data_IF_476123135020
#
_entry.id   IF_476123135020
#
_cell.length_a   1.000
_cell.length_b   1.000
_cell.length_c   1.000
_cell.angle_alpha   90.00
_cell.angle_beta   90.00
_cell.angle_gamma   90.00
#
_symmetry.space_group_name_H-M   'P 1'
#
loop_
_entity.id
_entity.type
_entity.pdbx_description
1 polymer ?
#
# COMPACT_ATOMS: atom_id res chain seq x y z
N UNK A 1 5.38 13.04 30.94
CA UNK A 1 4.62 12.04 30.28
C UNK A 1 4.65 11.71 28.85
N UNK A 2 4.56 10.19 29.04
CA UNK A 2 4.56 9.00 27.83
C UNK A 2 3.58 9.42 26.52
N UNK A 3 3.97 10.16 25.87
CA UNK A 3 2.83 10.30 24.83
C UNK A 3 2.41 9.18 23.57
N UNK A 4 2.51 8.23 24.39
CA UNK A 4 2.00 7.10 23.33
C UNK A 4 0.54 6.77 23.04
N UNK A 5 0.14 6.54 21.76
CA UNK A 5 -1.16 6.25 21.45
C UNK A 5 -1.61 4.98 21.87
N UNK A 6 -3.19 4.84 22.32
CA UNK A 6 -3.39 4.01 23.21
C UNK A 6 -3.51 2.27 22.41
N UNK A 7 -3.46 2.10 21.21
CA UNK A 7 -2.76 1.02 20.64
C UNK A 7 -1.34 0.80 20.51
N UNK A 8 -0.23 2.02 20.52
CA UNK A 8 0.76 1.33 20.86
C UNK A 8 1.04 1.36 22.18
N UNK A 9 0.59 1.30 23.35
CA UNK A 9 0.17 1.14 24.24
C UNK A 9 -0.16 -0.80 24.71
N UNK A 10 -1.24 -0.71 24.20
CA UNK A 10 -2.17 -2.39 23.76
C UNK A 10 -1.05 -3.13 23.32
N UNK A 11 -0.11 -2.71 21.80
CA UNK A 11 0.65 -3.52 21.41
C UNK A 11 1.87 -4.02 22.53
N UNK A 12 2.72 -3.14 23.50
CA UNK A 12 3.22 -3.37 24.36
C UNK A 12 2.75 -4.33 25.52
N UNK A 13 1.14 -4.47 26.19
CA UNK A 13 0.57 -5.12 26.51
C UNK A 13 0.59 -6.50 26.44
N UNK A 14 0.05 -6.10 25.19
CA UNK A 14 0.03 -7.87 24.39
C UNK A 14 1.42 -8.51 24.76
N UNK A 15 2.56 -8.63 24.30
CA UNK A 15 3.90 -9.12 24.14
C UNK A 15 4.02 -9.14 25.75
N UNK A 16 3.92 -8.07 26.88
CA UNK A 16 4.27 -8.55 28.26
C UNK A 16 3.43 -9.49 28.64
N UNK A 17 1.60 -9.51 28.55
CA UNK A 17 1.13 -10.26 28.76
C UNK A 17 1.35 -11.80 28.25
N UNK A 18 1.74 -11.59 26.71
CA UNK A 18 2.19 -13.17 26.22
C UNK A 18 3.27 -13.58 27.16
N UNK A 19 4.18 -12.90 27.60
CA UNK A 19 5.58 -13.29 28.39
C UNK A 19 5.41 -14.00 29.62
N UNK A 20 4.34 -12.90 30.29
CA UNK A 20 3.58 -13.44 31.87
C UNK A 20 2.85 -15.00 31.43
N UNK A 21 2.44 -14.99 30.53
CA UNK A 21 1.71 -16.13 30.26
C UNK A 21 2.56 -17.98 29.75
N UNK A 22 3.49 -17.61 29.31
CA UNK A 22 4.84 -18.33 28.79
C UNK A 22 5.41 -18.94 30.46
N UNK A 23 5.50 -17.66 31.02
CA UNK A 23 6.68 -17.91 32.47
C UNK A 23 5.14 -18.46 33.38
N UNK A 24 4.04 -18.64 33.22
CA UNK A 24 3.01 -18.91 33.99
C UNK A 24 2.89 -18.24 35.28
N UNK A 25 3.19 -16.55 35.13
CA UNK A 25 2.89 -15.67 35.94
C UNK A 25 0.97 -15.11 35.24
N UNK A 26 -0.03 -15.97 35.65
CA UNK A 26 -1.20 -15.48 35.16
C UNK A 26 -1.76 -14.28 36.07
N UNK A 27 -1.33 -14.58 37.15
CA UNK A 27 -1.81 -13.24 38.27
C UNK A 27 -1.15 -11.54 37.44
N UNK A 28 0.15 -11.51 36.71
CA UNK A 28 1.12 -10.78 36.56
C UNK A 28 0.13 -9.94 35.24
N UNK A 29 -1.22 -10.74 34.50
CA UNK A 29 -1.14 -9.83 33.63
C UNK A 29 -2.37 -8.83 33.56
N UNK A 30 -1.96 -7.78 32.82
CA UNK A 30 -3.02 -6.88 32.86
C UNK A 30 -3.84 -6.53 31.67
N UNK A 31 -4.78 -6.23 32.20
CA UNK A 31 -5.89 -5.75 31.53
C UNK A 31 -5.60 -4.36 30.01
N UNK A 32 -5.74 -4.47 29.04
CA UNK A 32 -6.13 -3.61 27.72
C UNK A 32 -6.49 -2.71 28.07
N UNK A 33 -6.08 -1.11 27.52
CA UNK A 33 -7.17 -0.76 27.42
C UNK A 33 -8.09 -0.38 26.66
N UNK A 34 -9.28 -0.20 27.21
CA UNK A 34 -10.70 -0.31 25.74
C UNK A 34 -10.38 0.95 24.69
N UNK A 35 -10.12 1.12 23.61
CA UNK A 35 -10.55 1.49 22.33
C UNK A 35 -11.41 1.90 22.17
N UNK A 36 -12.46 2.75 22.15
CA UNK A 36 -13.56 2.86 21.66
C UNK A 36 -13.13 3.51 19.93
N UNK A 37 -13.30 2.62 18.92
CA UNK A 37 -13.52 2.69 17.98
C UNK A 37 -14.71 3.21 17.45
N UNK A 38 -14.24 5.04 16.77
CA UNK A 38 -15.38 5.31 15.78
C UNK A 38 -15.58 4.16 14.81
N UNK A 39 -16.75 3.70 14.66
CA UNK A 39 -17.26 2.84 13.70
C UNK A 39 -17.15 3.05 12.00
N UNK A 40 -17.02 4.44 11.92
CA UNK A 40 -16.73 5.47 10.33
C UNK A 40 -15.03 6.35 10.70
N UNK A 41 -14.71 6.22 9.82
CA UNK A 41 -13.41 7.22 10.01
C UNK A 41 -14.10 8.39 9.51
N UNK A 42 -13.64 9.44 9.76
CA UNK A 42 -14.08 10.87 9.56
C UNK A 42 -14.26 11.25 8.16
N UNK A 43 -15.04 11.49 7.37
CA UNK A 43 -15.39 11.35 6.08
C UNK A 43 -13.90 12.26 5.55
N UNK A 44 -13.74 13.26 5.78
CA UNK A 44 -12.34 13.91 5.91
C UNK A 44 -11.15 13.21 5.87
N UNK A 45 -11.20 11.52 5.92
CA UNK A 45 -9.87 11.13 5.51
C UNK A 45 -10.03 10.10 3.99
N UNK A 46 -10.90 9.96 4.06
CA UNK A 46 -11.28 9.35 2.65
C UNK A 46 -10.96 10.37 1.38
N UNK A 47 -10.23 9.28 0.55
CA UNK A 47 -10.15 10.15 -0.79
C UNK A 47 -11.24 9.71 -1.57
N UNK A 48 -11.89 11.06 -2.50
CA UNK A 48 -12.78 11.03 -3.25
C UNK A 48 -12.86 10.80 -4.62
N UNK A 49 -13.25 10.31 -5.63
CA UNK A 49 -12.63 9.63 -6.69
C UNK A 49 -12.31 10.78 -7.64
N UNK A 50 -12.55 12.15 -7.56
CA UNK A 50 -12.38 13.30 -8.19
C UNK A 50 -10.75 13.33 -7.54
N UNK A 51 -10.10 13.49 -6.32
CA UNK A 51 -9.08 13.30 -5.74
C UNK A 51 -7.96 12.22 -6.38
N UNK A 52 -8.50 10.95 -6.16
CA UNK A 52 -8.28 10.27 -7.19
C UNK A 52 -7.72 10.59 -8.59
N UNK A 53 -8.96 10.88 -9.35
CA UNK A 53 -8.47 11.09 -10.92
C UNK A 53 -7.64 12.31 -10.79
N UNK A 54 -7.38 13.28 -10.23
CA UNK A 54 -6.63 14.60 -10.04
C UNK A 54 -4.81 13.95 -10.03
N UNK A 55 -4.95 13.36 -8.92
CA UNK A 55 -3.16 12.32 -8.89
C UNK A 55 -3.33 11.60 -10.19
N UNK A 56 -3.86 11.40 -10.51
CA UNK A 56 -3.56 10.39 -11.84
C UNK A 56 -3.41 11.27 -12.90
N UNK A 57 -4.02 12.33 -13.27
CA UNK A 57 -3.71 13.51 -14.37
C UNK A 57 -2.90 14.36 -14.43
N UNK A 58 -2.60 14.34 -12.95
CA UNK A 58 -1.46 15.05 -12.65
C UNK A 58 -0.16 14.40 -12.79
N UNK A 59 -0.06 13.41 -12.37
CA UNK A 59 1.65 12.33 -12.40
C UNK A 59 1.61 11.94 -14.13
N UNK A 60 0.56 11.93 -15.03
CA UNK A 60 0.31 11.87 -16.07
C UNK A 60 1.47 13.28 -17.04
N UNK A 61 0.63 14.32 -16.35
CA UNK A 61 1.38 15.77 -17.07
C UNK A 61 2.24 16.13 -16.80
N UNK A 62 3.10 15.16 -15.42
CA UNK A 62 4.30 15.66 -15.17
C UNK A 62 5.04 14.70 -15.92
N UNK A 63 4.64 13.58 -16.88
CA UNK A 63 5.50 12.58 -17.27
C UNK A 63 5.86 11.26 -16.46
N UNK A 64 5.11 10.92 -15.21
CA UNK A 64 5.78 10.33 -14.26
C UNK A 64 4.79 9.55 -14.42
N UNK A 65 5.06 8.26 -15.76
CA UNK A 65 3.80 7.18 -15.94
C UNK A 65 3.97 5.80 -15.17
N UNK A 66 5.24 5.96 -14.53
CA UNK A 66 5.64 4.73 -13.23
C UNK A 66 4.59 4.87 -12.29
N UNK A 67 4.14 6.54 -11.74
CA UNK A 67 3.62 7.04 -10.50
C UNK A 67 2.18 6.54 -10.91
N UNK A 68 2.21 7.31 -12.08
CA UNK A 68 0.48 7.55 -12.52
C UNK A 68 0.15 5.73 -13.03
N UNK A 69 0.56 4.93 -13.64
CA UNK A 69 0.21 3.15 -13.67
C UNK A 69 0.07 2.81 -11.82
N UNK A 70 1.49 3.18 -10.99
CA UNK A 70 1.72 2.66 -9.90
C UNK A 70 0.08 2.93 -8.94
N UNK A 71 -0.25 4.30 -9.10
CA UNK A 71 -1.54 4.66 -8.01
C UNK A 71 -2.71 3.89 -9.22
N UNK A 72 -2.96 3.68 -10.19
CA UNK A 72 -3.97 3.18 -10.96
C UNK A 72 -3.83 1.59 -10.43
N UNK A 73 -2.71 0.75 -10.14
CA UNK A 73 -2.66 -0.35 -9.76
C UNK A 73 -3.18 -0.34 -8.62
N UNK A 74 -2.96 0.08 -7.27
CA UNK A 74 -3.22 0.28 -5.73
C UNK A 74 -4.61 0.39 -6.23
N UNK A 75 -4.93 1.45 -6.98
CA UNK A 75 -6.83 1.69 -6.71
C UNK A 75 -7.56 0.45 -7.19
N UNK A 76 -7.49 -0.12 -7.92
CA UNK A 76 -8.06 -0.89 -9.05
C UNK A 76 -8.09 -2.45 -8.33
N UNK A 77 -6.90 -2.83 -7.62
CA UNK A 77 -5.92 -4.03 -7.52
C UNK A 77 -6.14 -4.21 -5.61
N UNK A 78 -6.34 -3.17 -4.83
CA UNK A 78 -5.77 -3.60 -3.57
C UNK A 78 -5.37 -3.56 -3.25
N UNK A 79 -4.04 -3.96 -3.91
CA UNK A 79 -2.60 -4.64 -3.56
C UNK A 79 -1.66 -4.43 -2.60
N UNK A 80 -1.12 -5.03 -1.72
CA UNK A 80 -0.35 -3.98 -0.41
C UNK A 80 0.87 -3.98 -1.20
N UNK A 81 1.83 -2.65 -0.64
CA UNK A 81 3.19 -1.59 -1.50
C UNK A 81 4.02 -3.12 -1.06
N UNK A 82 3.98 -3.78 -0.44
CA UNK A 82 4.84 -5.22 -0.21
C UNK A 82 5.18 -6.07 -1.27
N UNK A 83 4.04 -6.38 -1.93
CA UNK A 83 3.61 -7.06 -2.94
C UNK A 83 3.27 -6.61 -4.29
N UNK A 84 3.77 -5.41 -4.99
CA UNK A 84 3.57 -5.08 -5.45
C UNK A 84 4.82 -5.31 -6.48
N UNK A 85 6.33 -5.85 -6.00
CA UNK A 85 7.05 -6.91 -6.64
C UNK A 85 6.60 -8.17 -7.08
N UNK A 86 5.18 -8.87 -6.82
CA UNK A 86 4.72 -9.75 -7.95
C UNK A 86 4.01 -9.32 -8.99
N UNK A 87 3.85 -8.00 -8.73
CA UNK A 87 3.54 -7.34 -10.54
C UNK A 87 4.60 -7.77 -11.11
N UNK A 88 4.60 -8.77 -12.06
CA UNK A 88 5.67 -8.46 -13.00
C UNK A 88 5.09 -8.69 -14.65
N UNK A 89 6.05 -8.84 -15.22
CA UNK A 89 5.52 -8.95 -16.61
C UNK A 89 5.30 -10.28 -17.14
N UNK A 90 5.80 -11.30 -16.56
CA UNK A 90 5.14 -12.91 -16.49
C UNK A 90 3.53 -12.53 -16.02
N UNK A 91 3.37 -12.11 -14.56
CA UNK A 91 2.47 -12.22 -14.18
C UNK A 91 1.04 -11.32 -14.95
N UNK A 92 1.27 -10.64 -15.91
CA UNK A 92 0.51 -9.76 -16.70
C UNK A 92 0.28 -10.94 -18.08
N UNK A 93 0.81 -11.81 -18.34
CA UNK A 93 0.53 -12.77 -19.28
C UNK A 93 -0.57 -13.48 -19.09
N UNK A 94 -0.98 -13.78 -17.47
CA UNK A 94 -1.90 -14.63 -16.89
C UNK A 94 -3.16 -13.57 -16.35
N UNK A 95 -2.71 -12.88 -16.43
CA UNK A 95 -4.14 -11.69 -15.80
C UNK A 95 -4.42 -11.49 -14.46
N UNK A 96 -3.12 -12.27 -13.75
CA UNK A 96 -3.20 -12.04 -12.42
C UNK A 96 -1.50 -12.20 -11.42
N UNK A 97 -2.06 -11.62 -10.26
CA UNK A 97 -0.42 -12.22 -9.54
C UNK A 97 -0.76 -12.87 -8.14
N UNK A 98 -0.24 -14.32 -8.13
CA UNK A 98 -0.47 -14.85 -6.98
C UNK A 98 1.08 -14.57 -6.06
N UNK A 99 0.32 -14.30 -5.01
CA UNK A 99 1.12 -13.88 -3.58
C UNK A 99 1.08 -14.75 -2.40
N UNK A 100 2.13 -15.28 -2.05
CA UNK A 100 2.58 -16.24 -1.23
C UNK A 100 3.03 -15.35 0.09
N UNK A 101 2.30 -15.19 1.15
CA UNK A 101 2.51 -14.67 2.32
C UNK A 101 2.35 -15.40 3.71
N UNK A 102 3.15 -15.57 4.78
CA UNK A 102 2.65 -16.27 6.07
C UNK A 102 2.15 -17.78 6.01
N UNK A 103 2.13 -18.31 4.94
CA UNK A 103 1.59 -19.95 4.74
C UNK A 103 0.35 -19.70 3.72
N UNK A 104 -0.23 -18.55 3.44
CA UNK A 104 -1.62 -18.10 2.75
C UNK A 104 -1.06 -17.87 1.42
N UNK A 105 -2.03 -18.30 0.37
CA UNK A 105 -1.82 -17.90 -1.15
C UNK A 105 -3.06 -17.49 -1.33
N UNK A 106 -3.08 -15.72 -1.95
CA UNK A 106 -4.15 -14.88 -2.32
C UNK A 106 -3.80 -14.79 -3.88
N UNK A 107 -4.45 -14.98 -4.84
CA UNK A 107 -4.71 -14.25 -6.49
C UNK A 107 -5.25 -12.62 -6.06
N UNK A 108 -4.73 -12.17 -7.19
CA UNK A 108 -4.78 -10.51 -7.54
C UNK A 108 -5.10 -10.63 -8.66
N UNK A 109 -6.10 -10.38 -8.99
CA UNK A 109 -6.75 -10.57 -10.78
C UNK A 109 -6.85 -8.86 -10.97
N UNK A 110 -6.23 -8.54 -12.21
CA UNK A 110 -5.89 -7.59 -13.17
C UNK A 110 -7.34 -7.11 -13.82
N UNK A 111 -7.65 -5.68 -13.71
CA UNK A 111 -8.89 -5.57 -14.28
C UNK A 111 -8.57 -5.32 -15.44
N UNK A 112 -9.01 -5.71 -16.87
CA UNK A 112 -8.67 -5.71 -18.06
C UNK A 112 -7.88 -4.91 -18.35
N UNK A 113 -8.27 -3.17 -18.36
CA UNK A 113 -7.75 -1.81 -18.70
C UNK A 113 -6.59 -2.01 -17.76
N UNK A 114 -6.74 -3.02 -16.80
CA UNK A 114 -5.32 -1.83 -16.00
C UNK A 114 -3.74 -2.92 -16.90
N UNK A 115 -4.64 -4.19 -17.34
CA UNK A 115 -3.73 -5.18 -17.71
C UNK A 115 -3.07 -4.56 -19.27
N UNK A 116 -3.60 -3.77 -20.10
CA UNK A 116 -3.39 -2.89 -21.55
C UNK A 116 -2.59 -1.90 -20.65
N UNK A 117 -3.04 -1.08 -19.90
CA UNK A 117 -2.05 -0.37 -19.45
C UNK A 117 -0.47 -0.50 -18.82
N UNK A 118 -0.69 -1.33 -18.10
CA UNK A 118 0.63 -1.82 -17.86
C UNK A 118 1.31 -2.87 -18.77
N UNK A 119 0.87 -3.67 -19.68
CA UNK A 119 1.46 -3.84 -20.57
C UNK A 119 1.89 -2.89 -21.33
N UNK A 120 1.62 -1.97 -21.87
CA UNK A 120 1.94 -0.50 -22.74
C UNK A 120 2.80 0.22 -21.82
N UNK A 121 3.19 0.19 -20.75
CA UNK A 121 3.76 0.97 -19.82
C UNK A 121 5.06 -0.18 -19.59
N UNK A 122 5.36 -1.08 -19.55
CA UNK A 122 6.36 -2.62 -19.76
C UNK A 122 7.18 -2.48 -21.12
N UNK A 123 6.10 -2.20 -22.35
CA UNK A 123 6.77 -1.86 -23.21
C UNK A 123 7.89 -0.95 -23.48
N UNK A 124 6.90 -0.02 -23.28
CA UNK A 124 8.12 1.76 -23.47
C UNK A 124 8.92 1.77 -22.61
N UNK A 125 9.04 1.00 -21.18
CA UNK A 125 10.69 1.16 -20.29
C UNK A 125 10.65 -0.29 -20.69
N UNK A 126 10.91 -1.05 -21.38
CA UNK A 126 12.04 -1.72 -22.44
C UNK A 126 12.19 -3.17 -20.99
N UNK A 127 11.06 -3.46 -20.23
CA UNK A 127 10.99 -3.93 -19.13
C UNK A 127 10.16 -5.49 -19.79
N UNK A 128 11.79 -6.29 -20.50
CA UNK A 128 11.14 -7.84 -20.82
C UNK A 128 10.87 -8.96 -19.74
N UNK A 129 11.41 -8.71 -18.48
CA UNK A 129 10.89 -9.93 -17.64
C UNK A 129 10.77 -8.69 -16.17
N UNK A 130 10.25 -10.03 -15.04
CA UNK A 130 10.67 -9.61 -13.52
C UNK A 130 9.42 -8.17 -13.53
N UNK A 131 9.91 -7.57 -11.99
CA UNK A 131 8.89 -6.52 -11.58
C UNK A 131 8.53 -5.61 -12.42
N UNK A 132 7.29 -4.75 -12.78
CA UNK A 132 7.06 -3.68 -13.03
C UNK A 132 7.21 -2.38 -12.24
N UNK A 133 6.74 -2.46 -11.87
CA UNK A 133 7.60 -1.12 -10.60
C UNK A 133 8.58 -1.88 -10.18
N UNK A 134 9.88 -0.87 -10.94
CA UNK A 134 11.35 -1.04 -10.37
C UNK A 134 12.02 0.30 -10.63
N UNK A 135 13.25 0.44 -9.55
CA UNK A 135 13.94 1.76 -9.38
C UNK A 135 14.65 1.67 -10.67
N UNK A 136 15.73 2.58 -10.76
CA UNK A 136 16.97 2.98 -12.00
C UNK A 136 17.81 1.53 -11.43
N UNK A 137 18.00 1.05 -10.65
CA UNK A 137 18.49 -0.08 -10.78
C UNK A 137 18.50 -1.26 -10.86
N UNK A 138 17.13 -1.73 -11.48
CA UNK A 138 16.25 -2.90 -11.99
C UNK A 138 16.13 -3.30 -10.85
N UNK A 139 15.82 -3.00 -9.42
CA UNK A 139 15.20 -3.53 -8.54
C UNK A 139 14.39 -3.15 -7.71
N UNK A 140 13.30 -3.51 -7.30
CA UNK A 140 11.65 -3.71 -7.11
C UNK A 140 11.60 -2.69 -6.17
N UNK A 141 10.43 -0.96 -6.22
CA UNK A 141 10.58 -0.46 -5.38
C UNK A 141 10.13 -0.60 -4.28
N UNK A 142 11.21 0.21 -3.30
CA UNK A 142 10.87 0.12 -1.65
C UNK A 142 9.46 1.12 -1.16
N UNK A 143 8.62 0.30 -0.19
CA UNK A 143 8.13 1.37 0.00
C UNK A 143 8.50 2.84 0.97
N UNK A 144 9.25 3.73 0.84
CA UNK A 144 9.74 4.71 1.32
C UNK A 144 9.83 5.13 -0.38
N UNK A 145 10.23 5.01 -1.19
CA UNK A 145 10.55 5.44 -2.46
C UNK A 145 8.75 5.85 -3.08
N UNK A 146 7.87 4.87 -2.52
CA UNK A 146 6.78 5.05 -2.86
C UNK A 146 6.29 6.10 -2.34
N UNK A 147 6.39 5.52 -0.50
CA UNK A 147 5.47 6.68 -0.48
C UNK A 147 6.19 8.76 -0.13
N UNK A 148 7.40 8.47 -0.64
CA UNK A 148 7.95 10.13 -0.94
C UNK A 148 7.39 10.30 -2.40
N UNK A 149 6.99 9.27 -3.34
CA UNK A 149 6.66 9.93 -4.87
C UNK A 149 5.14 10.10 -4.82
N UNK A 150 4.44 9.41 -3.76
CA UNK A 150 3.22 10.03 -3.73
C UNK A 150 2.86 11.24 -2.79
N UNK A 151 3.64 11.57 -1.78
CA UNK A 151 3.49 12.51 -1.12
C UNK A 151 4.12 13.99 -1.52
N UNK A 152 5.21 13.94 -2.63
CA UNK A 152 5.31 14.68 -3.83
C UNK A 152 3.88 15.15 -4.95
N UNK A 153 3.35 13.96 -5.00
CA UNK A 153 2.43 14.24 -6.29
C UNK A 153 1.01 15.34 -5.65
N UNK A 154 0.63 14.61 -4.55
CA UNK A 154 -0.32 15.23 -3.52
C UNK A 154 0.05 16.54 -3.23
N UNK A 155 1.10 17.22 -3.16
CA UNK A 155 0.93 18.67 -3.11
C UNK A 155 1.00 19.37 -4.58
N UNK A 156 1.55 18.74 -5.39
CA UNK A 156 1.31 19.12 -6.89
C UNK A 156 -0.08 18.97 -7.51
N UNK A 157 -0.50 17.88 -7.08
CA UNK A 157 -2.48 17.36 -7.23
C UNK A 157 -3.18 18.52 -6.09
N UNK A 158 -2.56 19.35 -5.49
CA UNK A 158 -3.48 19.98 -4.30
C UNK A 158 -4.54 18.97 -3.66
N UNK A 159 -3.62 17.49 -3.08
CA UNK A 159 -5.06 16.78 -2.76
C UNK A 159 -4.24 16.82 -1.22
N UNK A 160 -4.94 16.82 -0.09
CA UNK A 160 -4.52 16.69 1.32
C UNK A 160 -3.82 15.60 1.40
N UNK A 161 -2.21 15.66 1.50
CA UNK A 161 -0.94 14.59 1.93
C UNK A 161 -1.58 13.46 2.98
N UNK A 162 -2.79 14.02 3.82
CA UNK A 162 -3.09 13.46 5.02
C UNK A 162 -4.09 12.16 4.37
N UNK A 163 -4.72 11.85 3.46
CA UNK A 163 -5.50 11.24 2.59
C UNK A 163 -4.43 10.48 1.59
N UNK A 164 -3.29 11.03 0.98
CA UNK A 164 -2.59 10.20 -0.08
C UNK A 164 -1.88 8.95 0.70
N UNK A 165 -1.76 7.89 0.79
CA UNK A 165 -1.28 6.92 1.11
C UNK A 165 -1.99 5.77 0.69
N UNK A 166 -1.04 4.42 0.57
CA UNK A 166 -1.29 3.61 0.03
C UNK A 166 -2.67 2.79 -0.32
N UNK A 167 -3.14 2.89 1.53
CA UNK A 167 -4.37 1.80 1.80
C UNK A 167 -5.58 2.94 1.64
N UNK A 168 -5.15 4.27 0.83
CA UNK A 168 -6.53 5.01 1.09
C UNK A 168 -7.10 5.25 -0.79
N UNK A 169 -6.42 4.25 -1.49
CA UNK A 169 -6.56 4.03 -2.93
C UNK A 169 -7.35 2.97 -2.96
#
# INVERSE_FOLDING_TARGET
KCHYKVSSINSYLAVVNHFCACMGWNDLRVKMIRIQQDAFAPENREMTQEEYARLIRTAQRQGDEKLSCLIQTLGSTGIRISELCHITVESLRFGMAEIHNKGKMRRILYPGELQKLLKKYAKKEKIESGPIFRSRSGKPLDRSNIWRMMKRLSHAAKVDAAKVYPHSM
#
